data_IF_144379275328
#
_entry.id   IF_144379275328
#
_cell.length_a   1.000
_cell.length_b   1.000
_cell.length_c   1.000
_cell.angle_alpha   90.00
_cell.angle_beta   90.00
_cell.angle_gamma   90.00
#
_symmetry.space_group_name_H-M   'P 1'
#
loop_
_entity.id
_entity.type
_entity.pdbx_description
1 polymer ?
#
# COMPACT_ATOMS: atom_id res chain seq x y z
N UNK A 1 -37.69 53.25 -63.98
CA UNK A 1 -38.88 54.11 -63.35
C UNK A 1 -38.95 54.29 -62.19
N UNK A 2 -38.69 54.98 -61.58
CA UNK A 2 -39.18 56.41 -61.11
C UNK A 2 -39.27 55.72 -59.46
N UNK A 3 -38.71 56.58 -58.55
CA UNK A 3 -39.25 57.61 -57.64
C UNK A 3 -39.64 57.35 -56.13
N UNK A 4 -39.14 57.74 -55.43
CA UNK A 4 -38.57 58.67 -54.16
C UNK A 4 -39.75 58.76 -53.06
N UNK A 5 -40.04 58.06 -51.88
CA UNK A 5 -39.68 59.63 -51.04
C UNK A 5 -39.83 59.57 -49.84
N UNK A 6 -38.92 60.32 -49.40
CA UNK A 6 -38.66 60.63 -47.89
C UNK A 6 -39.44 61.39 -46.63
N UNK A 7 -38.97 60.46 -45.82
CA UNK A 7 -39.49 60.89 -44.41
C UNK A 7 -38.12 60.87 -43.50
N UNK A 8 -37.81 62.35 -43.17
CA UNK A 8 -37.20 62.62 -41.71
C UNK A 8 -38.05 62.61 -40.55
N UNK A 9 -38.03 61.25 -39.57
CA UNK A 9 -38.31 61.34 -38.38
C UNK A 9 -37.13 61.52 -37.31
N UNK A 10 -37.08 63.35 -36.83
CA UNK A 10 -36.30 63.31 -35.65
C UNK A 10 -36.80 62.92 -34.20
N UNK A 11 -35.90 61.62 -33.95
CA UNK A 11 -36.14 61.86 -32.17
C UNK A 11 -35.20 62.12 -31.29
N UNK A 12 -35.63 62.92 -30.58
CA UNK A 12 -35.08 63.39 -29.19
C UNK A 12 -33.91 62.28 -28.69
N UNK A 13 -32.49 62.42 -28.89
CA UNK A 13 -31.46 61.96 -27.52
C UNK A 13 -31.67 63.15 -26.56
N UNK A 14 -32.43 62.16 -25.69
CA UNK A 14 -32.24 62.78 -23.79
C UNK A 14 -31.07 61.92 -23.21
N UNK A 15 -29.41 62.51 -23.15
CA UNK A 15 -28.64 62.08 -22.83
C UNK A 15 -28.75 61.93 -21.46
N UNK A 16 -29.10 60.63 -20.74
CA UNK A 16 -28.72 60.58 -19.27
C UNK A 16 -26.94 60.22 -18.82
N UNK A 17 -26.66 61.72 -18.58
CA UNK A 17 -25.21 61.79 -17.98
C UNK A 17 -25.75 60.35 -16.74
N UNK A 18 -25.23 59.16 -16.85
CA UNK A 18 -24.97 58.56 -16.04
C UNK A 18 -23.46 59.11 -15.14
N UNK A 19 -23.74 58.93 -13.88
CA UNK A 19 -23.13 59.94 -12.57
C UNK A 19 -21.85 58.79 -12.33
N UNK A 20 -20.49 58.82 -13.06
CA UNK A 20 -19.41 58.19 -12.83
C UNK A 20 -19.08 58.25 -11.81
N UNK A 21 -19.13 59.47 -10.47
CA UNK A 21 -19.04 58.92 -9.10
C UNK A 21 -19.57 58.00 -8.21
N UNK A 22 -20.77 57.65 -8.83
CA UNK A 22 -21.92 56.92 -7.94
C UNK A 22 -21.45 55.32 -8.10
N UNK A 23 -20.30 55.23 -9.26
CA UNK A 23 -19.91 53.44 -9.25
C UNK A 23 -18.63 52.97 -8.68
N UNK A 24 -17.56 54.62 -8.60
CA UNK A 24 -16.22 54.26 -8.17
C UNK A 24 -16.89 54.44 -6.71
N UNK A 25 -17.83 55.38 -5.80
CA UNK A 25 -17.95 55.21 -4.60
C UNK A 25 -18.56 53.67 -4.13
N UNK A 26 -18.90 52.81 -4.80
CA UNK A 26 -19.36 51.38 -4.47
C UNK A 26 -18.29 50.67 -5.00
N UNK A 27 -17.35 50.75 -5.68
CA UNK A 27 -15.91 49.94 -5.87
C UNK A 27 -15.96 50.33 -4.27
N UNK A 28 -15.18 51.26 -3.76
CA UNK A 28 -14.83 51.10 -2.73
C UNK A 28 -14.89 50.63 -1.53
N UNK A 29 -16.31 50.71 -1.46
CA UNK A 29 -17.34 50.13 -0.54
C UNK A 29 -16.99 49.17 -0.72
N UNK A 30 -16.75 47.88 -1.98
CA UNK A 30 -16.38 46.50 -2.01
C UNK A 30 -14.85 46.52 -1.20
N UNK A 31 -14.13 47.10 -2.19
CA UNK A 31 -12.93 46.93 -1.25
C UNK A 31 -12.61 47.00 0.36
N UNK A 32 -13.00 47.85 0.52
CA UNK A 32 -13.13 48.01 2.10
C UNK A 32 -13.65 47.26 2.43
N UNK A 33 -14.86 46.27 2.25
CA UNK A 33 -15.53 45.42 2.96
C UNK A 33 -14.46 44.20 2.57
N UNK A 34 -13.64 44.09 1.47
CA UNK A 34 -12.86 43.28 1.28
C UNK A 34 -11.38 42.80 2.08
N UNK A 35 -11.20 44.16 2.72
CA UNK A 35 -10.11 44.35 2.95
C UNK A 35 -10.77 44.34 4.84
N UNK A 36 -11.65 44.65 5.19
CA UNK A 36 -12.58 44.03 6.57
C UNK A 36 -12.45 42.71 6.96
N UNK A 37 -12.88 41.87 5.71
CA UNK A 37 -12.68 40.56 5.88
C UNK A 37 -11.76 40.18 5.91
N UNK A 38 -10.47 40.54 5.31
CA UNK A 38 -8.81 40.14 5.33
C UNK A 38 -8.43 40.59 6.97
N UNK A 39 -8.98 41.28 7.51
CA UNK A 39 -8.60 41.92 8.59
C UNK A 39 -9.20 40.92 9.54
N UNK A 40 -10.31 40.82 10.08
CA UNK A 40 -10.99 39.82 10.54
C UNK A 40 -10.36 38.23 10.33
N UNK A 41 -10.07 38.18 9.10
CA UNK A 41 -9.35 36.62 9.07
C UNK A 41 -8.05 36.87 9.38
N UNK A 42 -7.37 37.77 8.88
CA UNK A 42 -6.23 38.38 9.89
C UNK A 42 -5.73 38.19 11.48
N UNK A 43 -6.83 39.49 11.91
CA UNK A 43 -6.44 39.25 13.41
C UNK A 43 -7.34 37.92 13.92
N UNK A 44 -8.00 36.62 13.03
CA UNK A 44 -8.54 35.62 13.65
C UNK A 44 -7.17 34.99 13.98
N UNK A 45 -5.71 35.39 12.62
CA UNK A 45 -4.49 34.73 12.71
C UNK A 45 -3.75 35.21 13.78
N UNK A 46 -3.61 35.99 14.11
CA UNK A 46 -2.56 36.93 15.57
C UNK A 46 -3.26 37.90 16.53
N UNK A 47 -4.45 36.95 16.97
CA UNK A 47 -4.39 36.79 18.44
C UNK A 47 -3.73 36.31 19.09
N UNK A 48 -2.88 35.92 20.31
CA UNK A 48 -1.92 35.37 20.60
C UNK A 48 -3.32 35.41 21.81
N UNK A 49 -4.17 34.07 21.37
CA UNK A 49 -5.29 33.43 22.07
C UNK A 49 -4.05 32.29 22.94
N UNK A 50 -4.07 32.49 24.25
CA UNK A 50 -3.23 31.45 25.26
C UNK A 50 -3.43 30.39 24.64
N UNK A 51 -2.63 29.82 23.65
CA UNK A 51 -2.80 28.31 23.25
C UNK A 51 -2.14 28.06 24.62
N UNK A 52 -2.95 27.43 25.28
CA UNK A 52 -2.50 26.22 26.32
C UNK A 52 -2.23 25.04 25.68
N UNK A 53 -1.20 24.97 25.30
CA UNK A 53 -0.06 24.51 25.34
C UNK A 53 0.03 23.62 26.24
N UNK A 54 -1.23 22.84 26.61
CA UNK A 54 -1.09 21.61 27.25
C UNK A 54 -0.09 20.85 26.30
N UNK A 55 1.30 20.79 26.37
CA UNK A 55 2.19 19.81 25.17
C UNK A 55 1.16 18.55 25.99
N UNK A 56 0.91 18.24 24.86
CA UNK A 56 0.19 16.34 24.70
C UNK A 56 1.66 15.83 24.59
N UNK A 57 1.34 15.48 26.00
CA UNK A 57 2.62 14.25 26.69
C UNK A 57 2.76 12.82 25.58
N UNK A 58 3.65 12.92 24.88
CA UNK A 58 3.73 11.57 24.15
C UNK A 58 3.71 10.40 25.42
N UNK A 59 3.08 9.39 25.27
CA UNK A 59 3.06 8.17 26.11
C UNK A 59 3.95 7.06 25.21
N UNK A 60 5.22 6.96 26.11
CA UNK A 60 6.11 5.74 25.72
C UNK A 60 6.04 4.91 26.65
N UNK A 61 5.72 3.62 26.01
CA UNK A 61 5.37 2.18 26.52
C UNK A 61 7.20 1.62 25.73
N UNK A 62 7.91 2.27 25.06
CA UNK A 62 9.00 1.10 24.78
C UNK A 62 9.83 0.68 25.37
N UNK A 63 10.18 1.06 26.41
CA UNK A 63 10.91 0.78 27.49
C UNK A 63 10.01 -0.32 28.35
N UNK A 64 9.08 -0.12 28.68
CA UNK A 64 8.05 -1.07 29.25
C UNK A 64 7.67 -2.41 28.38
N UNK A 65 7.59 -2.09 27.17
CA UNK A 65 7.39 -3.22 26.18
C UNK A 65 8.98 -3.93 25.42
N UNK A 66 10.09 -3.35 26.19
CA UNK A 66 10.83 -4.27 25.76
C UNK A 66 11.91 -5.27 27.07
N UNK A 67 10.75 -4.61 28.32
CA UNK A 67 10.92 -5.53 29.24
C UNK A 67 10.23 -6.50 29.42
N UNK A 68 9.13 -6.31 28.67
CA UNK A 68 8.21 -7.49 28.37
C UNK A 68 8.32 -8.41 27.21
N UNK A 69 9.25 -8.08 26.14
CA UNK A 69 9.87 -9.05 25.36
C UNK A 69 11.09 -9.75 26.35
N UNK A 70 11.79 -9.19 26.94
CA UNK A 70 12.45 -10.25 27.92
C UNK A 70 12.18 -10.89 29.08
N UNK A 71 11.17 -10.75 29.14
CA UNK A 71 10.30 -11.81 30.02
C UNK A 71 9.78 -12.92 29.28
N UNK A 72 8.97 -12.89 27.65
CA UNK A 72 8.44 -13.62 26.85
C UNK A 72 9.80 -14.66 26.88
N UNK A 73 10.62 -13.94 26.62
CA UNK A 73 11.94 -14.68 26.10
C UNK A 73 12.16 -16.04 26.97
N UNK A 74 12.46 -15.57 28.68
CA UNK A 74 12.77 -16.31 29.43
C UNK A 74 12.11 -17.18 29.63
N UNK A 75 10.46 -17.02 29.95
CA UNK A 75 9.67 -18.02 29.38
C UNK A 75 9.58 -18.61 28.68
N UNK A 76 9.88 -17.93 27.56
CA UNK A 76 10.07 -19.42 26.29
C UNK A 76 11.17 -19.93 26.16
N UNK A 77 12.15 -19.51 26.81
CA UNK A 77 13.52 -20.54 27.12
C UNK A 77 13.65 -21.95 27.76
N UNK A 78 12.16 -21.79 28.35
CA UNK A 78 12.34 -23.01 29.23
C UNK A 78 11.75 -24.35 28.25
N UNK A 79 11.48 -23.92 26.84
CA UNK A 79 10.89 -24.84 26.06
C UNK A 79 11.69 -25.54 25.02
N UNK A 80 12.89 -24.71 25.20
CA UNK A 80 13.92 -25.05 24.20
C UNK A 80 14.17 -25.91 23.42
N UNK A 81 13.71 -27.03 23.69
CA UNK A 81 13.89 -28.90 23.23
C UNK A 81 13.03 -29.03 22.28
N UNK A 82 12.12 -27.75 21.27
CA UNK A 82 11.29 -27.67 20.47
C UNK A 82 11.76 -27.23 19.31
N UNK A 83 12.92 -26.58 19.22
CA UNK A 83 13.46 -25.46 17.56
C UNK A 83 12.48 -24.56 17.34
N UNK A 84 12.56 -23.90 18.46
CA UNK A 84 11.63 -22.55 18.55
C UNK A 84 11.39 -21.36 18.06
N UNK A 85 12.69 -20.53 17.82
CA UNK A 85 13.07 -19.57 16.79
C UNK A 85 12.47 -20.05 15.38
N UNK A 86 11.42 -19.54 14.36
CA UNK A 86 10.98 -19.71 12.73
C UNK A 86 11.55 -18.02 12.43
N UNK A 87 11.01 -17.49 13.14
CA UNK A 87 11.36 -15.98 12.62
C UNK A 87 10.43 -15.17 13.80
N UNK A 88 11.12 -13.90 14.00
CA UNK A 88 11.34 -12.95 14.83
C UNK A 88 11.47 -11.24 14.67
N UNK A 89 10.33 -10.88 14.57
CA UNK A 89 10.66 -9.39 13.88
C UNK A 89 10.08 -8.72 14.93
N UNK A 90 11.36 -7.29 15.23
CA UNK A 90 10.41 -6.56 16.39
C UNK A 90 10.93 -5.02 15.64
N UNK A 91 9.55 -4.35 15.76
CA UNK A 91 9.32 -3.40 15.56
C UNK A 91 8.91 -2.02 16.37
N UNK A 92 9.37 -0.43 16.02
CA UNK A 92 8.82 0.87 16.91
C UNK A 92 7.33 1.03 16.20
N UNK A 93 6.44 1.03 16.98
CA UNK A 93 5.22 1.61 16.72
C UNK A 93 4.96 2.80 17.37
N UNK A 94 4.19 3.67 16.66
CA UNK A 94 3.21 4.91 16.72
C UNK A 94 2.62 4.91 16.19
N UNK A 95 1.36 5.70 17.08
CA UNK A 95 -0.20 5.44 16.84
C UNK A 95 -0.22 7.30 16.91
N UNK A 96 -1.20 8.30 16.49
CA UNK A 96 -0.38 9.12 16.77
C UNK A 96 -2.49 9.63 17.11
N UNK A 97 -2.96 10.58 18.28
CA UNK A 97 -4.22 10.38 17.76
C UNK A 97 -4.35 12.64 18.42
N UNK A 98 -5.58 12.92 18.90
CA UNK A 98 -5.67 14.07 18.76
C UNK A 98 -5.08 14.71 20.22
N UNK A 99 -4.77 13.33 21.08
CA UNK A 99 -4.20 13.41 22.34
C UNK A 99 -2.87 13.68 22.66
N UNK A 100 -1.70 13.20 21.22
CA UNK A 100 -0.39 12.98 21.40
C UNK A 100 -0.23 11.58 20.93
N UNK A 101 1.31 11.36 20.82
CA UNK A 101 1.16 10.32 20.30
C UNK A 101 1.99 9.14 21.63
N UNK A 102 1.49 7.77 20.64
CA UNK A 102 1.73 6.79 21.56
C UNK A 102 3.19 5.84 21.24
N UNK A 103 4.07 5.26 22.06
CA UNK A 103 5.10 4.45 21.41
C UNK A 103 4.97 3.74 22.11
N UNK A 104 5.66 2.30 21.53
CA UNK A 104 5.92 0.98 21.54
C UNK A 104 6.60 0.29 20.44
N UNK A 105 7.55 -0.79 20.97
CA UNK A 105 7.68 -2.20 20.44
C UNK A 105 6.71 -2.99 20.36
N UNK A 106 6.35 -3.45 18.65
CA UNK A 106 5.78 -4.51 19.05
C UNK A 106 6.21 -5.72 18.32
N UNK A 107 6.76 -6.89 18.76
CA UNK A 107 7.37 -8.04 18.30
C UNK A 107 6.31 -8.93 17.78
N UNK A 108 6.75 -9.88 16.76
CA UNK A 108 5.92 -11.24 16.43
C UNK A 108 6.94 -12.64 16.24
N UNK A 109 6.68 -13.16 17.03
CA UNK A 109 7.19 -14.47 17.40
C UNK A 109 6.39 -15.76 16.17
N UNK A 110 7.13 -16.46 15.57
CA UNK A 110 7.07 -17.80 15.18
C UNK A 110 7.71 -18.84 15.52
N UNK A 111 6.63 -20.07 16.33
CA UNK A 111 7.49 -21.24 17.04
C UNK A 111 6.92 -22.30 16.93
N UNK A 112 7.68 -23.02 16.52
CA UNK A 112 7.56 -24.35 16.65
C UNK A 112 7.21 -24.88 17.99
N UNK A 113 5.96 -26.01 18.74
CA UNK A 113 5.30 -25.53 19.88
C UNK A 113 4.46 -26.70 19.75
N UNK A 114 4.99 -27.71 20.82
CA UNK A 114 3.76 -28.74 21.49
C UNK A 114 2.23 -28.21 21.97
N UNK A 115 1.52 -28.16 21.54
CA UNK A 115 0.30 -27.76 21.89
C UNK A 115 -0.47 -28.06 22.91
N UNK A 116 0.43 -29.85 23.35
CA UNK A 116 -0.21 -30.35 24.50
C UNK A 116 0.30 -29.56 25.94
N UNK A 117 1.03 -29.16 25.75
CA UNK A 117 2.22 -27.62 26.60
C UNK A 117 1.40 -26.10 26.90
N UNK A 118 0.09 -25.84 25.87
CA UNK A 118 -0.04 -24.67 25.84
C UNK A 118 -0.65 -23.87 27.21
N UNK A 119 -1.51 -24.86 27.85
CA UNK A 119 -1.71 -24.42 29.51
C UNK A 119 -0.34 -24.21 30.29
N UNK A 120 0.41 -24.48 30.22
CA UNK A 120 1.31 -24.54 31.03
C UNK A 120 2.46 -23.17 30.80
N UNK A 121 2.41 -23.04 29.41
CA UNK A 121 3.33 -21.77 28.56
C UNK A 121 2.88 -20.73 29.45
N UNK A 122 0.79 -21.07 28.77
CA UNK A 122 -0.55 -19.90 29.49
C UNK A 122 0.23 -19.36 30.68
N UNK A 123 -0.05 -20.41 31.66
CA UNK A 123 0.08 -19.92 33.25
C UNK A 123 1.55 -19.50 33.67
N UNK A 124 2.33 -19.98 32.81
CA UNK A 124 3.96 -19.50 33.10
C UNK A 124 3.88 -17.55 32.77
N UNK A 125 3.59 -17.49 31.62
CA UNK A 125 3.81 -16.34 30.80
C UNK A 125 2.59 -15.22 31.55
N UNK A 126 1.11 -15.50 32.40
CA UNK A 126 0.55 -15.00 32.98
C UNK A 126 1.29 -14.49 34.49
N UNK A 127 1.69 -15.48 35.02
CA UNK A 127 2.57 -15.37 36.23
C UNK A 127 3.49 -14.26 36.16
N UNK A 128 4.77 -14.20 34.98
CA UNK A 128 5.91 -13.79 34.76
C UNK A 128 5.42 -12.61 34.66
N UNK A 129 4.04 -11.91 33.49
CA UNK A 129 3.95 -10.86 32.93
C UNK A 129 3.55 -10.10 34.07
N UNK A 130 2.95 -10.32 35.41
CA UNK A 130 2.46 -9.43 36.18
C UNK A 130 3.53 -8.58 36.82
N UNK A 131 4.61 -8.86 36.77
CA UNK A 131 5.92 -8.13 37.73
C UNK A 131 5.91 -6.41 36.88
N UNK A 132 4.92 -6.81 35.46
CA UNK A 132 5.59 -5.36 34.58
C UNK A 132 4.16 -4.73 34.40
N UNK A 133 3.12 -5.28 35.38
CA UNK A 133 1.65 -5.41 34.93
C UNK A 133 1.00 -5.39 33.45
N UNK A 134 1.53 -6.42 32.67
CA UNK A 134 1.56 -6.95 31.94
C UNK A 134 0.46 -8.71 31.64
N UNK A 135 -0.18 -8.68 30.38
CA UNK A 135 -0.90 -10.00 30.22
C UNK A 135 -1.12 -10.52 29.12
N UNK A 136 -1.56 -11.91 29.08
CA UNK A 136 -2.33 -12.32 27.94
C UNK A 136 -3.49 -11.43 27.66
N UNK A 137 -3.52 -10.46 26.51
CA UNK A 137 -4.68 -9.87 25.81
C UNK A 137 -5.70 -10.71 25.22
N UNK A 138 -5.09 -11.83 24.17
CA UNK A 138 -6.05 -12.56 23.65
C UNK A 138 -5.47 -13.93 23.27
N UNK A 139 -5.80 -15.07 23.52
CA UNK A 139 -5.45 -16.67 22.92
C UNK A 139 -6.63 -16.99 21.56
N UNK A 140 -6.29 -17.01 20.49
CA UNK A 140 -7.40 -17.20 19.56
C UNK A 140 -6.66 -18.31 18.40
N UNK A 141 -7.30 -18.83 17.90
CA UNK A 141 -7.22 -20.04 16.72
C UNK A 141 -6.81 -18.95 15.49
N UNK A 142 -5.45 -19.08 14.46
CA UNK A 142 -5.29 -18.28 13.44
C UNK A 142 -4.75 -19.06 12.38
N UNK A 143 -4.52 -18.73 11.45
CA UNK A 143 -3.74 -19.51 10.46
C UNK A 143 -2.79 -18.78 9.85
N UNK A 144 -1.65 -19.76 9.39
CA UNK A 144 -0.39 -19.39 9.03
C UNK A 144 -0.09 -20.45 7.93
N UNK A 145 0.48 -19.80 6.80
CA UNK A 145 0.89 -20.81 5.44
C UNK A 145 -0.15 -22.12 5.73
N UNK A 146 -1.20 -21.62 5.68
CA UNK A 146 -2.31 -23.03 5.70
C UNK A 146 -2.59 -23.66 7.03
N UNK A 147 -1.88 -23.50 7.79
CA UNK A 147 -1.95 -24.55 9.04
C UNK A 147 -2.73 -23.81 10.32
N UNK A 148 -3.43 -24.42 10.80
CA UNK A 148 -4.34 -24.01 12.18
C UNK A 148 -3.25 -23.65 13.21
N UNK A 149 -3.10 -22.93 13.95
CA UNK A 149 -2.16 -22.36 14.82
C UNK A 149 -3.13 -21.56 15.97
N UNK A 150 -2.23 -21.65 17.11
CA UNK A 150 -2.65 -20.28 17.71
C UNK A 150 -1.61 -19.23 18.29
N UNK A 151 -2.84 -18.29 18.52
CA UNK A 151 -1.59 -17.02 18.44
C UNK A 151 -2.05 -16.50 20.13
N UNK A 152 -0.77 -16.04 20.72
CA UNK A 152 -1.08 -15.01 22.03
C UNK A 152 -0.44 -13.81 21.83
N UNK A 153 -1.76 -12.75 22.03
CA UNK A 153 -1.33 -11.32 21.96
C UNK A 153 -1.22 -11.11 23.44
N UNK A 154 0.11 -10.39 23.86
CA UNK A 154 0.57 -10.41 25.12
C UNK A 154 0.73 -8.81 24.98
N UNK A 155 0.02 -8.03 26.16
CA UNK A 155 0.72 -6.40 26.26
C UNK A 155 0.06 -6.02 27.70
N UNK A 156 -0.38 -4.54 27.31
CA UNK A 156 -0.66 -4.14 28.24
C UNK A 156 -2.47 -3.64 28.47
N UNK A 157 -2.78 -3.54 28.96
CA UNK A 157 -4.15 -3.11 28.82
C UNK A 157 -4.39 -1.46 30.10
N UNK A 158 -4.41 -0.31 29.70
CA UNK A 158 -4.42 1.16 30.44
C UNK A 158 -5.30 1.63 30.11
N UNK A 159 -5.36 2.91 30.90
CA UNK A 159 -6.50 4.04 30.56
C UNK A 159 -5.64 5.20 30.33
N UNK A 160 -6.21 5.69 28.71
CA UNK A 160 -5.36 7.11 28.44
C UNK A 160 -6.51 8.07 28.61
N UNK A 161 -6.86 9.22 29.67
CA UNK A 161 -7.50 10.13 29.44
C UNK A 161 -9.23 9.52 29.67
N UNK A 162 -9.41 8.68 30.20
CA UNK A 162 -10.83 7.56 30.55
C UNK A 162 -11.18 6.44 28.84
N UNK A 163 -10.25 6.70 28.38
CA UNK A 163 -10.45 5.65 27.39
C UNK A 163 -9.63 4.34 27.54
N UNK A 164 -9.86 3.26 27.04
CA UNK A 164 -9.78 1.68 27.09
C UNK A 164 -8.16 2.14 26.03
N UNK A 165 -6.89 1.57 26.32
CA UNK A 165 -6.00 1.54 25.88
C UNK A 165 -5.20 0.41 26.00
N UNK A 166 -5.15 -0.41 24.84
CA UNK A 166 -4.29 -1.89 24.56
C UNK A 166 -3.56 -1.43 23.77
N UNK A 167 -2.19 -1.62 24.24
CA UNK A 167 -0.73 -2.13 23.44
C UNK A 167 -0.45 -3.29 23.44
N UNK A 168 -0.77 -4.08 22.42
CA UNK A 168 0.14 -4.99 22.01
C UNK A 168 1.45 -5.29 21.98
N UNK A 169 2.42 -5.76 22.69
CA UNK A 169 3.75 -5.71 22.88
C UNK A 169 4.22 -6.97 21.72
N UNK A 170 4.04 -8.35 22.00
CA UNK A 170 4.27 -9.83 21.19
C UNK A 170 2.95 -10.44 21.27
N UNK A 171 2.81 -10.84 20.02
CA UNK A 171 2.30 -12.11 19.49
C UNK A 171 2.77 -13.12 19.04
N UNK A 172 2.67 -13.71 19.65
CA UNK A 172 3.27 -15.05 19.08
C UNK A 172 2.50 -16.31 18.51
N UNK A 173 3.00 -16.66 17.40
CA UNK A 173 2.30 -17.58 16.40
C UNK A 173 2.76 -18.94 16.97
N UNK A 174 1.89 -19.88 17.75
CA UNK A 174 2.30 -21.64 17.55
C UNK A 174 2.09 -21.92 16.61
N UNK A 175 3.55 -22.91 15.87
CA UNK A 175 2.78 -23.51 14.91
C UNK A 175 3.23 -25.17 15.38
N UNK A 176 2.02 -26.09 15.61
CA UNK A 176 1.97 -27.82 15.79
C UNK A 176 3.13 -28.58 15.77
N UNK A 177 3.75 -29.08 16.49
CA UNK A 177 5.17 -29.98 15.93
C UNK A 177 4.33 -31.17 16.05
N UNK A 178 4.45 -31.98 15.12
CA UNK A 178 4.32 -33.30 14.97
C UNK A 178 2.82 -33.74 14.65
N UNK A 179 1.63 -32.43 15.20
CA UNK A 179 0.56 -32.80 14.66
C UNK A 179 0.61 -33.10 12.87
N UNK A 180 -0.28 -34.68 12.94
CA UNK A 180 -0.47 -35.16 11.78
C UNK A 180 -1.46 -33.84 11.82
N UNK A 181 -1.34 -32.57 11.16
CA UNK A 181 -2.47 -32.21 10.11
C UNK A 181 -3.59 -32.54 10.07
N UNK A 182 -4.84 -32.53 10.55
CA UNK A 182 -5.94 -33.36 10.16
C UNK A 182 -5.46 -32.93 8.30
N UNK A 183 -5.73 -34.47 7.50
CA UNK A 183 -5.51 -33.81 6.70
C UNK A 183 -6.67 -33.40 5.83
N UNK A 184 -7.20 -32.29 6.07
CA UNK A 184 -8.16 -31.96 4.40
C UNK A 184 -6.60 -32.10 3.55
N UNK A 185 -6.36 -33.35 3.10
CA UNK A 185 -5.85 -33.54 2.15
C UNK A 185 -5.06 -32.68 1.64
N UNK A 186 -3.68 -32.45 1.82
CA UNK A 186 -2.68 -32.50 1.36
C UNK A 186 -2.95 -33.52 0.58
N UNK A 187 -3.49 -33.51 -0.60
CA UNK A 187 -3.40 -33.88 -2.08
C UNK A 187 -1.67 -33.76 -2.21
N UNK A 188 -1.24 -34.72 -2.38
CA UNK A 188 0.23 -34.14 -2.82
C UNK A 188 0.34 -33.12 -4.12
N UNK A 189 0.25 -31.72 -3.54
CA UNK A 189 0.09 -31.34 -4.55
C UNK A 189 0.81 -30.67 -5.28
N UNK A 190 1.60 -31.30 -6.19
CA UNK A 190 2.59 -31.07 -7.36
C UNK A 190 2.10 -29.93 -8.07
N UNK A 191 2.22 -28.65 -7.68
CA UNK A 191 2.26 -27.45 -8.30
C UNK A 191 2.46 -28.01 -9.80
N UNK A 192 1.42 -27.94 -11.13
CA UNK A 192 1.53 -28.52 -12.27
C UNK A 192 2.11 -26.73 -12.93
N UNK A 193 1.96 -25.90 -12.65
CA UNK A 193 1.66 -24.37 -12.89
C UNK A 193 1.96 -23.46 -11.60
N UNK A 194 2.42 -22.35 -12.43
CA UNK A 194 2.66 -21.72 -10.96
C UNK A 194 1.80 -19.69 -11.45
N UNK A 195 1.19 -18.99 -10.58
CA UNK A 195 0.24 -18.39 -11.13
C UNK A 195 1.21 -16.89 -9.99
N UNK A 196 2.01 -15.74 -10.65
CA UNK A 196 2.51 -14.45 -9.90
C UNK A 196 1.40 -13.24 -10.47
N UNK A 197 0.78 -12.94 -8.99
CA UNK A 197 -0.30 -11.67 -9.24
C UNK A 197 0.18 -10.55 -9.09
N UNK A 198 0.39 -9.52 -9.62
CA UNK A 198 0.83 -8.68 -9.35
C UNK A 198 -0.43 -7.45 -9.55
N UNK A 199 -0.24 -6.95 -8.28
CA UNK A 199 -1.31 -5.91 -7.88
C UNK A 199 -0.89 -4.24 -8.13
N UNK A 200 -0.86 -3.65 -9.01
CA UNK A 200 -0.80 -2.12 -9.31
C UNK A 200 -2.07 -1.16 -8.64
N UNK A 201 -0.96 0.10 -8.61
CA UNK A 201 -1.93 1.06 -8.01
C UNK A 201 -2.06 1.07 -6.61
N UNK A 202 -1.37 0.37 -5.94
CA UNK A 202 -1.05 0.81 -4.75
C UNK A 202 -0.28 2.59 -4.53
N UNK A 203 -1.68 3.03 -3.67
CA UNK A 203 -1.05 4.73 -3.40
C UNK A 203 -2.11 5.78 -3.52
N UNK A 204 -3.17 5.30 -4.73
CA UNK A 204 -4.13 6.38 -4.80
C UNK A 204 -5.19 6.28 -3.39
N UNK A 205 -5.50 5.49 -3.18
CA UNK A 205 -6.19 5.33 -1.55
C UNK A 205 -6.25 3.98 -0.88
N UNK A 206 -6.61 3.48 0.53
CA UNK A 206 -6.39 3.37 1.36
C UNK A 206 -7.55 1.98 1.84
N UNK A 207 -8.48 2.33 0.87
CA UNK A 207 -9.55 1.08 1.33
C UNK A 207 -9.54 -0.30 0.61
N UNK A 208 -8.50 -0.24 -0.58
CA UNK A 208 -8.19 -1.37 -1.32
C UNK A 208 -7.50 -2.16 -0.79
N UNK A 209 -6.44 -1.68 -0.05
CA UNK A 209 -5.62 -2.21 1.02
C UNK A 209 -6.25 -3.32 2.12
N UNK A 210 -7.32 -3.22 2.63
CA UNK A 210 -8.16 -3.84 3.54
C UNK A 210 -8.53 -5.06 3.13
N UNK A 211 -8.56 -5.31 1.75
CA UNK A 211 -9.18 -6.52 1.19
C UNK A 211 -7.63 -7.17 0.63
N UNK A 212 -7.01 -6.84 0.02
CA UNK A 212 -5.64 -7.66 0.12
C UNK A 212 -5.09 -7.81 1.18
N UNK A 213 -5.19 -7.08 2.33
CA UNK A 213 -4.77 -8.06 3.54
C UNK A 213 -5.37 -9.37 4.13
N UNK A 214 -6.72 -9.42 3.37
CA UNK A 214 -7.46 -10.71 4.15
C UNK A 214 -7.39 -12.03 3.01
N UNK A 215 -6.54 -11.85 1.90
CA UNK A 215 -5.74 -12.86 0.77
C UNK A 215 -4.86 -13.33 1.37
N UNK A 216 -4.64 -14.89 1.94
CA UNK A 216 -3.31 -15.16 2.93
C UNK A 216 -2.75 -15.98 1.63
N UNK A 217 -2.39 -15.43 0.26
CA UNK A 217 -2.15 -15.99 -0.66
C UNK A 217 -0.90 -15.24 -0.86
N UNK A 218 0.23 -15.65 -1.73
CA UNK A 218 1.58 -14.46 -2.08
C UNK A 218 1.11 -13.43 -3.33
N UNK A 219 1.03 -12.27 -3.07
CA UNK A 219 0.40 -11.09 -4.07
C UNK A 219 1.56 -10.40 -4.12
N UNK A 220 2.50 -9.72 -5.11
CA UNK A 220 2.97 -8.33 -5.20
C UNK A 220 2.53 -7.27 -5.56
N UNK A 221 2.66 -6.13 -4.48
CA UNK A 221 1.64 -4.83 -4.43
C UNK A 221 3.02 -4.20 -5.33
N UNK A 222 2.20 -3.49 -6.39
CA UNK A 222 3.61 -2.69 -7.15
C UNK A 222 2.28 -0.82 -6.98
N UNK A 223 3.29 -0.63 -5.88
CA UNK A 223 3.34 0.70 -5.01
C UNK A 223 4.05 2.22 -6.16
N UNK A 224 2.75 3.15 -6.55
CA UNK A 224 3.25 4.66 -6.71
C UNK A 224 4.00 5.35 -6.19
N UNK A 225 4.91 5.56 -6.60
CA UNK A 225 5.69 6.53 -5.78
C UNK A 225 5.12 8.17 -5.37
N UNK A 226 5.03 8.47 -4.15
CA UNK A 226 4.68 10.08 -3.85
C UNK A 226 3.20 10.00 -4.06
N UNK A 227 2.44 9.15 -4.09
CA UNK A 227 0.43 9.31 -3.63
C UNK A 227 0.82 8.82 -2.21
N UNK A 228 -0.45 10.01 -2.12
CA UNK A 228 -0.86 10.00 -0.48
C UNK A 228 -0.83 9.09 0.54
N UNK A 229 -1.14 7.27 -0.38
CA UNK A 229 -1.28 6.42 0.54
C UNK A 229 0.00 5.63 0.21
N UNK A 230 1.12 5.93 -0.76
CA UNK A 230 2.22 5.02 -0.76
C UNK A 230 2.78 4.53 0.40
N UNK A 231 3.17 5.43 1.49
CA UNK A 231 3.53 4.94 2.24
C UNK A 231 2.93 3.83 3.54
N UNK A 232 1.11 4.35 3.29
CA UNK A 232 0.61 3.08 4.38
C UNK A 232 1.00 1.91 3.30
N UNK A 233 0.79 1.65 2.14
CA UNK A 233 0.73 1.10 1.56
C UNK A 233 2.18 -0.22 1.12
N UNK A 234 3.22 0.37 1.68
CA UNK A 234 4.43 -0.20 2.20
C UNK A 234 4.51 -0.61 3.15
N UNK A 235 4.24 0.01 4.21
CA UNK A 235 4.02 -0.42 5.65
C UNK A 235 2.85 -1.85 5.68
N UNK A 236 2.01 -1.53 4.74
CA UNK A 236 0.91 -2.63 4.71
C UNK A 236 1.39 -4.06 4.46
N UNK A 237 2.03 -3.68 3.19
CA UNK A 237 2.63 -4.91 2.85
C UNK A 237 3.76 -5.36 3.57
N UNK A 238 4.56 -4.11 4.14
CA UNK A 238 5.73 -5.47 4.65
C UNK A 238 5.40 -5.62 6.32
N UNK A 239 4.44 -5.39 7.05
CA UNK A 239 3.53 -6.24 8.06
C UNK A 239 2.68 -7.27 7.65
N UNK A 240 2.38 -7.96 6.22
CA UNK A 240 2.16 -8.48 6.21
C UNK A 240 3.01 -9.92 5.17
N UNK A 241 4.22 -9.36 5.25
CA UNK A 241 5.05 -9.84 4.79
C UNK A 241 4.92 -10.25 3.18
N UNK A 242 4.27 -9.08 2.39
CA UNK A 242 4.23 -9.10 1.29
C UNK A 242 5.22 -8.91 0.06
N UNK A 243 5.66 -9.28 -0.61
CA UNK A 243 6.49 -8.49 -1.35
C UNK A 243 6.03 -7.47 -1.98
N UNK A 244 6.74 -6.37 -2.33
CA UNK A 244 6.47 -5.03 -2.84
C UNK A 244 7.36 -4.31 -3.79
N UNK A 245 7.27 -3.80 -4.85
CA UNK A 245 7.89 -3.14 -6.03
C UNK A 245 7.58 -2.18 -6.37
N UNK A 246 8.40 -1.26 -6.99
CA UNK A 246 8.00 0.38 -7.46
C UNK A 246 7.05 0.15 -9.08
N UNK A 247 6.02 0.49 -8.48
CA UNK A 247 5.26 1.10 -9.84
C UNK A 247 5.77 2.52 -10.43
N UNK A 248 6.42 2.24 -11.47
CA UNK A 248 7.16 3.24 -12.30
C UNK A 248 6.04 4.32 -12.92
N UNK A 249 5.91 5.75 -12.46
CA UNK A 249 5.91 6.00 -13.93
C UNK A 249 6.15 6.50 -14.85
N UNK A 250 5.70 6.10 -16.39
CA UNK A 250 6.36 6.05 -17.70
C UNK A 250 5.47 6.66 -18.62
N UNK A 251 5.99 7.52 -19.65
CA UNK A 251 5.30 8.21 -20.26
C UNK A 251 4.34 7.42 -21.23
N UNK A 252 2.87 8.11 -21.56
CA UNK A 252 1.81 7.01 -22.28
C UNK A 252 1.60 7.79 -23.28
N UNK A 253 1.05 7.29 -24.27
CA UNK A 253 -0.14 8.00 -25.36
C UNK A 253 -0.72 9.44 -24.26
N UNK A 254 -1.02 10.61 -25.67
CA UNK A 254 -1.37 11.82 -25.47
C UNK A 254 -2.63 11.81 -24.58
N UNK A 255 -3.47 10.69 -24.36
CA UNK A 255 -4.67 10.93 -23.44
C UNK A 255 -4.46 10.16 -22.21
N UNK A 256 -3.18 10.00 -21.51
CA UNK A 256 -3.24 9.07 -20.24
C UNK A 256 -3.31 11.04 -19.23
N UNK A 257 -3.77 10.29 -18.09
CA UNK A 257 -3.19 11.49 -17.24
C UNK A 257 -1.75 11.12 -16.68
N UNK A 258 -1.14 12.47 -16.30
CA UNK A 258 0.49 12.39 -16.18
C UNK A 258 0.75 12.33 -14.68
N UNK A 259 1.28 11.34 -14.26
CA UNK A 259 1.56 11.00 -12.70
C UNK A 259 2.84 11.69 -12.86
N UNK A 260 3.12 12.96 -11.31
CA UNK A 260 4.30 13.52 -10.77
C UNK A 260 5.39 12.76 -11.10
N UNK A 261 6.35 13.71 -11.76
CA UNK A 261 7.73 12.86 -11.69
C UNK A 261 7.44 11.25 -13.08
N UNK A 262 7.26 11.31 -14.03
CA UNK A 262 6.83 10.73 -15.12
C UNK A 262 7.99 10.30 -15.99
N UNK A 263 9.10 9.39 -16.16
CA UNK A 263 10.08 9.44 -17.27
C UNK A 263 9.48 9.65 -18.94
N UNK A 264 9.87 10.79 -19.16
CA UNK A 264 9.47 10.96 -20.42
C UNK A 264 10.36 10.26 -21.73
N UNK A 265 10.27 10.62 -22.60
CA UNK A 265 10.81 9.81 -23.59
C UNK A 265 11.83 10.92 -24.18
N UNK A 266 11.52 12.77 -23.81
CA UNK A 266 12.18 13.54 -24.16
C UNK A 266 13.18 13.26 -23.19
N UNK A 267 13.92 13.00 -21.94
CA UNK A 267 14.96 12.60 -21.35
C UNK A 267 15.95 12.79 -21.66
N UNK A 268 16.96 13.13 -21.37
CA UNK A 268 18.62 12.47 -21.30
C UNK A 268 18.68 11.17 -20.19
N UNK A 269 19.48 10.71 -21.12
CA UNK A 269 19.75 9.91 -19.97
C UNK A 269 20.64 10.22 -18.00
N UNK A 270 20.95 10.88 -17.95
CA UNK A 270 21.22 11.59 -16.62
C UNK A 270 19.90 12.10 -15.98
N UNK A 271 19.12 12.52 -16.53
CA UNK A 271 17.60 13.26 -16.62
C UNK A 271 16.86 11.94 -16.07
N UNK A 272 17.08 10.67 -16.71
CA UNK A 272 16.31 9.17 -16.27
C UNK A 272 16.84 8.50 -15.24
N UNK A 273 17.94 8.68 -15.48
CA UNK A 273 18.89 8.13 -14.19
C UNK A 273 18.85 8.94 -12.55
N UNK A 274 18.77 10.05 -12.56
CA UNK A 274 18.31 10.93 -11.72
C UNK A 274 17.41 10.37 -11.14
N UNK A 275 16.40 10.79 -11.95
CA UNK A 275 14.56 10.17 -11.97
C UNK A 275 14.44 8.82 -11.22
N UNK A 276 14.74 8.20 -12.06
CA UNK A 276 14.72 6.67 -11.05
C UNK A 276 15.43 6.31 -9.98
N UNK A 277 16.16 7.03 -9.70
CA UNK A 277 17.28 7.19 -8.53
C UNK A 277 16.37 7.54 -7.26
N UNK A 278 15.77 8.77 -7.57
CA UNK A 278 14.81 9.34 -6.57
C UNK A 278 13.49 8.84 -6.71
N UNK A 279 12.62 8.24 -7.37
CA UNK A 279 11.65 7.27 -7.28
C UNK A 279 12.03 5.95 -6.56
N UNK A 280 12.94 5.31 -7.12
CA UNK A 280 13.60 4.29 -5.78
C UNK A 280 13.91 4.42 -3.93
N UNK A 281 14.39 5.50 -3.86
CA UNK A 281 14.61 6.03 -2.69
C UNK A 281 13.62 6.89 -2.04
N UNK A 282 12.29 6.51 -2.46
CA UNK A 282 10.72 6.97 -2.31
C UNK A 282 10.54 5.71 -1.53
N UNK A 283 10.98 4.56 -1.54
CA UNK A 283 9.79 3.59 -1.74
C UNK A 283 11.08 2.68 -0.99
N UNK A 284 11.86 2.11 0.40
CA UNK A 284 12.75 1.28 0.89
C UNK A 284 12.78 0.09 0.51
N UNK A 285 13.15 -1.23 0.67
CA UNK A 285 13.44 -2.71 0.58
C UNK A 285 12.49 -3.26 -0.87
N UNK A 286 12.54 -2.21 -1.97
CA UNK A 286 11.59 -3.09 -3.02
C UNK A 286 12.60 -4.28 -3.48
N UNK A 287 12.03 -5.08 -4.09
CA UNK A 287 13.20 -5.74 -5.22
C UNK A 287 12.58 -6.03 -6.23
N UNK A 288 11.86 -4.91 -7.22
CA UNK A 288 11.48 -4.27 -8.49
C UNK A 288 10.82 -3.45 -8.94
N UNK A 289 10.76 -3.40 -9.92
CA UNK A 289 9.76 -2.43 -10.73
C UNK A 289 9.16 -3.22 -11.77
N UNK A 290 8.18 -2.58 -12.02
CA UNK A 290 7.23 -2.41 -13.34
C UNK A 290 6.58 -0.97 -13.55
N UNK A 291 6.30 -1.30 -15.05
CA UNK A 291 5.88 0.24 -15.40
C UNK A 291 4.56 0.67 -15.17
N UNK A 292 3.99 1.90 -14.40
CA UNK A 292 2.90 2.45 -14.60
C UNK A 292 2.64 2.85 -16.04
N UNK A 293 1.84 2.88 -16.38
CA UNK A 293 1.11 3.17 -17.72
C UNK A 293 2.36 3.12 -18.59
N UNK A 294 3.19 4.06 -19.57
CA UNK A 294 4.44 3.96 -20.17
C UNK A 294 4.19 3.04 -21.57
N UNK A 295 3.21 3.35 -22.10
CA UNK A 295 3.08 2.70 -23.80
C UNK A 295 3.76 3.77 -24.78
N UNK A 296 4.52 4.24 -24.03
CA UNK A 296 5.19 5.54 -25.25
C UNK A 296 6.71 5.15 -24.57
N UNK A 297 6.62 5.51 -23.60
CA UNK A 297 8.36 5.59 -23.16
C UNK A 297 8.67 3.74 -23.12
N UNK A 298 8.06 2.43 -22.80
CA UNK A 298 8.26 0.97 -22.90
C UNK A 298 8.88 0.80 -24.77
N UNK A 299 8.53 1.30 -25.30
CA UNK A 299 8.52 1.31 -26.84
C UNK A 299 9.81 1.98 -27.28
N UNK A 300 10.27 2.53 -26.31
CA UNK A 300 11.73 3.52 -27.13
C UNK A 300 12.51 2.70 -26.03
N UNK A 301 13.66 2.13 -27.00
CA UNK A 301 14.86 1.17 -26.44
C UNK A 301 15.87 2.19 -25.80
N UNK A 302 15.75 3.88 -26.21
CA UNK A 302 17.05 4.45 -25.77
C UNK A 302 16.57 4.76 -23.75
N UNK A 303 15.56 5.12 -23.80
CA UNK A 303 14.29 5.10 -22.87
C UNK A 303 14.85 4.10 -21.73
N UNK A 304 14.30 2.73 -22.25
CA UNK A 304 14.43 1.75 -21.35
C UNK A 304 15.46 0.98 -21.02
N UNK A 305 16.70 1.20 -22.51
CA UNK A 305 17.96 0.84 -21.97
C UNK A 305 18.54 1.86 -20.60
N UNK A 306 18.35 2.96 -20.72
CA UNK A 306 18.29 3.93 -19.40
C UNK A 306 17.54 3.83 -18.16
N UNK A 307 16.92 2.88 -18.14
CA UNK A 307 15.94 2.67 -16.90
C UNK A 307 16.46 1.23 -16.74
N UNK A 308 16.47 0.70 -17.23
CA UNK A 308 17.06 -0.69 -17.12
C UNK A 308 18.41 -0.87 -16.89
N UNK A 309 19.76 0.38 -17.01
CA UNK A 309 21.07 0.10 -16.40
C UNK A 309 20.65 0.34 -14.83
N UNK A 310 19.98 1.28 -14.72
CA UNK A 310 19.72 2.09 -12.91
C UNK A 310 18.99 0.32 -12.04
N UNK A 311 18.28 -0.02 -12.55
CA UNK A 311 17.73 -1.50 -12.15
C UNK A 311 19.04 -2.59 -11.28
N UNK A 312 19.17 -2.54 -12.86
CA UNK A 312 21.30 -3.30 -12.81
C UNK A 312 21.80 -3.46 -12.04
N UNK A 313 22.33 -2.18 -11.84
CA UNK A 313 22.92 -1.66 -10.72
C UNK A 313 22.93 -2.01 -9.38
N UNK A 314 21.25 -1.65 -9.19
CA UNK A 314 20.69 -2.18 -7.64
C UNK A 314 20.57 -3.53 -7.62
N UNK A 315 20.38 -4.34 -8.69
CA UNK A 315 19.94 -5.86 -8.45
C UNK A 315 18.73 -5.56 -8.49
N UNK A 316 18.17 -4.63 -8.89
CA UNK A 316 16.25 -4.73 -9.25
C UNK A 316 15.85 -5.75 -10.23
N UNK A 317 14.91 -6.48 -10.02
CA UNK A 317 14.11 -7.09 -11.32
C UNK A 317 13.12 -6.18 -12.10
N UNK A 318 12.29 -6.48 -13.01
CA UNK A 318 12.12 -5.99 -14.07
C UNK A 318 10.90 -6.56 -14.72
N UNK A 319 9.29 -5.85 -14.49
CA UNK A 319 8.42 -6.97 -15.16
C UNK A 319 7.44 -5.63 -15.56
N UNK A 320 7.69 -5.88 -17.59
CA UNK A 320 6.83 -5.37 -18.77
C UNK A 320 5.51 -5.43 -18.11
N UNK A 321 4.44 -4.47 -17.63
CA UNK A 321 3.15 -4.75 -17.38
C UNK A 321 2.36 -4.63 -18.88
N UNK A 322 3.31 -4.61 -20.51
CA UNK A 322 2.78 -4.60 -21.51
C UNK A 322 1.88 -4.44 -21.97
N UNK A 323 1.70 -2.80 -21.53
CA UNK A 323 0.59 -1.65 -21.79
C UNK A 323 0.60 -1.61 -23.13
N UNK A 324 1.23 -1.58 -23.95
CA UNK A 324 1.81 -1.62 -25.20
C UNK A 324 2.13 -3.07 -25.65
N UNK A 325 1.17 -3.09 -27.32
CA UNK A 325 2.39 -4.00 -27.50
C UNK A 325 3.70 -3.85 -28.54
N UNK A 326 3.95 -2.79 -28.78
CA UNK A 326 4.93 -2.25 -29.13
C UNK A 326 6.22 -1.99 -28.24
N UNK A 327 6.00 -2.67 -26.80
CA UNK A 327 6.89 -2.74 -25.87
C UNK A 327 8.10 -3.58 -26.41
N UNK A 328 9.50 -2.77 -25.80
CA UNK A 328 10.54 -3.55 -26.09
C UNK A 328 11.42 -3.88 -24.26
N UNK A 329 10.69 -3.21 -23.59
CA UNK A 329 10.93 -3.46 -22.59
C UNK A 329 11.50 -4.79 -21.71
N UNK A 330 10.69 -5.98 -21.90
CA UNK A 330 11.07 -7.22 -21.86
C UNK A 330 12.35 -7.69 -22.65
N UNK A 331 12.33 -7.41 -23.94
CA UNK A 331 13.46 -7.68 -24.86
C UNK A 331 15.34 -7.05 -24.21
N UNK A 332 14.74 -5.72 -24.08
CA UNK A 332 15.61 -4.78 -23.42
C UNK A 332 16.19 -5.40 -22.20
N UNK A 333 15.52 -5.70 -21.13
CA UNK A 333 15.86 -6.03 -20.07
C UNK A 333 16.71 -7.31 -20.37
N UNK A 334 16.23 -8.72 -20.76
CA UNK A 334 16.80 -9.82 -21.26
C UNK A 334 18.42 -9.58 -21.92
N UNK A 335 18.12 -8.76 -22.69
CA UNK A 335 19.48 -8.45 -23.38
C UNK A 335 20.66 -7.68 -22.25
N UNK A 336 20.01 -7.01 -21.46
CA UNK A 336 21.02 -6.57 -20.30
C UNK A 336 21.36 -7.44 -19.31
N UNK A 337 20.65 -8.51 -18.93
CA UNK A 337 20.94 -9.37 -17.83
C UNK A 337 20.11 -8.77 -16.73
N UNK A 338 19.05 -8.13 -16.95
CA UNK A 338 18.11 -7.79 -16.00
C UNK A 338 17.42 -9.09 -15.41
N UNK A 339 16.94 -9.30 -14.66
CA UNK A 339 15.98 -10.48 -14.50
C UNK A 339 14.89 -9.55 -14.43
N UNK A 340 13.48 -10.44 -15.50
CA UNK A 340 12.88 -9.96 -15.90
C UNK A 340 11.80 -10.88 -16.28
N UNK A 341 9.98 -10.62 -16.07
CA UNK A 341 9.27 -11.21 -16.93
C UNK A 341 8.28 -10.26 -17.93
N UNK A 342 7.14 -10.61 -18.01
CA UNK A 342 6.09 -9.96 -18.90
C UNK A 342 4.44 -10.14 -18.18
N UNK A 343 3.56 -9.33 -18.19
CA UNK A 343 2.66 -9.42 -17.77
C UNK A 343 1.98 -10.16 -19.15
N UNK A 344 1.27 -11.51 -18.70
CA UNK A 344 0.50 -12.45 -19.67
C UNK A 344 -0.96 -11.90 -20.07
N UNK A 345 -2.00 -11.22 -18.85
CA UNK A 345 -3.41 -10.77 -18.56
C UNK A 345 -3.50 -9.59 -17.57
N UNK A 346 -4.32 -9.16 -18.17
CA UNK A 346 -4.75 -8.13 -17.52
C UNK A 346 -5.85 -8.92 -16.72
N UNK A 347 -6.40 -9.00 -15.84
CA UNK A 347 -7.72 -9.30 -15.14
C UNK A 347 -8.74 -8.42 -15.16
N UNK A 348 -8.49 -7.13 -14.85
CA UNK A 348 -9.48 -6.43 -14.76
C UNK A 348 -9.59 -4.75 -15.62
N UNK A 349 -9.43 -5.60 -16.57
CA UNK A 349 -10.16 -4.22 -17.49
C UNK A 349 -11.78 -4.30 -17.63
N UNK A 350 -12.41 -4.79 -16.84
CA UNK A 350 -13.80 -4.66 -16.59
C UNK A 350 -13.66 -5.02 -14.84
N UNK A 351 -14.48 -4.29 -13.95
CA UNK A 351 -14.86 -4.11 -12.91
C UNK A 351 -15.45 -5.07 -12.40
N UNK A 352 -16.23 -6.05 -13.26
CA UNK A 352 -17.26 -7.06 -12.89
C UNK A 352 -16.15 -8.26 -12.52
N UNK A 353 -16.86 -8.68 -11.07
CA UNK A 353 -16.39 -9.62 -10.62
C UNK A 353 -15.84 -10.60 -11.21
N UNK A 354 -17.15 -10.60 -12.16
CA UNK A 354 -17.41 -12.85 -12.81
C UNK A 354 -16.15 -12.44 -14.12
N UNK A 355 -15.87 -11.18 -14.18
CA UNK A 355 -14.96 -10.56 -15.56
C UNK A 355 -13.32 -11.63 -15.31
N UNK A 356 -13.62 -10.49 -14.05
CA UNK A 356 -11.87 -10.30 -13.11
C UNK A 356 -11.70 -12.26 -13.13
N UNK A 357 -12.75 -12.85 -12.26
CA UNK A 357 -12.61 -14.53 -12.11
C UNK A 357 -12.44 -15.39 -13.28
N UNK A 358 -12.71 -14.95 -14.49
CA UNK A 358 -13.07 -15.40 -15.81
C UNK A 358 -11.49 -14.88 -16.18
N UNK A 359 -10.55 -14.08 -16.33
CA UNK A 359 -9.97 -13.68 -16.52
C UNK A 359 -8.39 -14.15 -15.27
N UNK A 360 -8.85 -14.50 -14.43
CA UNK A 360 -7.68 -15.45 -13.06
C UNK A 360 -7.60 -17.21 -13.75
N UNK A 361 -8.91 -17.27 -14.07
CA UNK A 361 -9.36 -18.85 -14.80
C UNK A 361 -8.39 -19.09 -15.68
N UNK A 362 -8.25 -17.86 -16.85
CA UNK A 362 -7.69 -18.34 -18.30
C UNK A 362 -5.79 -17.47 -17.69
N UNK A 363 -5.72 -16.86 -16.65
CA UNK A 363 -4.20 -16.68 -16.29
C UNK A 363 -3.61 -18.31 -15.33
N UNK A 364 -4.82 -18.85 -15.04
CA UNK A 364 -4.40 -20.39 -14.35
C UNK A 364 -4.17 -20.89 -15.79
N UNK A 365 -5.15 -21.16 -16.64
CA UNK A 365 -4.45 -22.36 -17.77
C UNK A 365 -3.71 -22.12 -18.78
N UNK A 366 -2.83 -20.84 -18.73
CA UNK A 366 -1.53 -20.51 -19.36
C UNK A 366 -0.73 -20.49 -18.17
N UNK A 367 -0.48 -20.79 -16.80
CA UNK A 367 0.34 -21.49 -15.99
C UNK A 367 0.46 -22.52 -15.95
N UNK A 368 -0.95 -23.22 -16.40
CA UNK A 368 -0.55 -24.96 -16.54
C UNK A 368 0.06 -25.62 -17.56
N UNK A 369 0.13 -24.39 -18.90
CA UNK A 369 0.23 -24.69 -20.25
C UNK A 369 1.60 -24.49 -20.19
N UNK A 370 2.33 -23.14 -19.62
CA UNK A 370 3.46 -22.68 -19.84
C UNK A 370 4.68 -23.13 -18.65
N UNK A 371 3.56 -23.25 -17.42
CA UNK A 371 4.47 -23.85 -16.06
C UNK A 371 4.68 -22.33 -14.78
N UNK A 372 4.12 -21.39 -16.08
CA UNK A 372 4.19 -20.33 -15.01
C UNK A 372 3.56 -19.17 -15.48
N UNK A 373 2.93 -18.32 -15.33
CA UNK A 373 2.23 -17.30 -15.70
C UNK A 373 2.48 -15.79 -14.81
N UNK A 374 2.45 -14.79 -15.38
CA UNK A 374 2.31 -13.26 -14.52
C UNK A 374 0.87 -12.66 -15.15
N UNK A 375 0.25 -12.39 -13.57
CA UNK A 375 -1.21 -11.66 -14.06
C UNK A 375 -0.94 -10.59 -13.61
N UNK A 376 -1.49 -9.48 -14.12
CA UNK A 376 -1.91 -7.71 -13.59
C UNK A 376 -3.23 -7.57 -13.18
N UNK A 377 -3.11 -6.88 -11.94
CA UNK A 377 -4.69 -6.62 -11.68
C UNK A 377 -4.74 -5.12 -11.25
N UNK A 378 -5.55 -3.73 -10.41
CA UNK A 378 -5.24 -2.82 -10.09
C UNK A 378 -5.72 -3.49 -8.31
N UNK A 379 -5.19 -1.99 -7.78
CA UNK A 379 -5.34 -2.05 -6.30
C UNK A 379 -7.44 -1.72 -6.45
N UNK A 380 -8.31 -2.12 -6.80
CA UNK A 380 -9.53 -2.35 -6.28
C UNK A 380 -10.03 -3.13 -5.64
N UNK A 381 -11.35 -2.70 -5.09
CA UNK A 381 -11.76 -3.85 -4.15
C UNK A 381 -12.86 -4.71 -4.89
N UNK A 382 -12.81 -4.79 -5.65
CA UNK A 382 -13.39 -5.97 -6.62
C UNK A 382 -12.51 -7.02 -7.33
N UNK A 383 -11.50 -6.35 -7.64
CA UNK A 383 -10.35 -6.97 -8.14
C UNK A 383 -9.93 -8.06 -6.85
N UNK A 384 -9.75 -7.21 -5.86
CA UNK A 384 -9.39 -7.89 -4.11
C UNK A 384 -9.94 -9.15 -4.00
N UNK A 385 -11.82 -9.10 -3.97
CA UNK A 385 -12.23 -9.63 -3.50
C UNK A 385 -12.64 -11.19 -5.14
N UNK A 386 -12.84 -10.56 -5.66
CA UNK A 386 -12.55 -11.68 -7.00
C UNK A 386 -11.10 -12.73 -7.21
N UNK A 387 -10.36 -12.47 -6.42
CA UNK A 387 -9.10 -12.83 -6.41
C UNK A 387 -9.09 -14.13 -4.88
N UNK A 388 -9.56 -13.27 -4.25
CA UNK A 388 -10.09 -13.70 -2.84
C UNK A 388 -10.82 -15.13 -3.06
N UNK A 389 -12.58 -15.13 -3.70
CA UNK A 389 -13.24 -15.81 -4.00
C UNK A 389 -12.63 -17.43 -4.87
N UNK A 390 -11.92 -16.72 -6.01
CA UNK A 390 -10.88 -17.76 -6.65
C UNK A 390 -10.25 -18.66 -6.82
N UNK A 391 -9.23 -18.38 -5.31
CA UNK A 391 -8.10 -18.57 -4.71
C UNK A 391 -8.43 -20.53 -5.00
N UNK A 392 -8.85 -20.91 -3.92
CA UNK A 392 -9.66 -22.14 -3.62
C UNK A 392 -9.60 -22.97 -5.26
N UNK A 393 -10.47 -22.18 -6.10
CA UNK A 393 -10.18 -23.06 -7.36
C UNK A 393 -9.30 -23.52 -8.09
N UNK A 394 -8.15 -22.51 -8.31
CA UNK A 394 -6.74 -22.15 -8.92
C UNK A 394 -6.23 -23.26 -8.10
N UNK A 395 -5.77 -23.40 -6.95
CA UNK A 395 -5.42 -24.37 -6.42
C UNK A 395 -5.61 -25.82 -6.15
N UNK A 396 -7.06 -25.72 -6.70
CA UNK A 396 -7.91 -27.26 -7.21
C UNK A 396 -7.61 -27.77 -8.74
N UNK A 397 -7.56 -26.68 -9.83
CA UNK A 397 -6.93 -26.94 -11.12
C UNK A 397 -5.31 -27.17 -10.88
N UNK A 398 -4.85 -27.08 -9.93
CA UNK A 398 -2.83 -27.17 -9.72
C UNK A 398 -2.21 -26.12 -9.76
N UNK A 399 -2.58 -24.88 -9.41
CA UNK A 399 -1.77 -23.71 -9.73
C UNK A 399 -1.52 -23.40 -8.23
N UNK A 400 -0.10 -23.44 -8.74
CA UNK A 400 0.58 -22.84 -6.92
C UNK A 400 0.55 -21.09 -7.06
N UNK A 401 0.00 -19.92 -6.09
CA UNK A 401 -0.30 -18.68 -6.18
C UNK A 401 1.09 -18.51 -5.94
N UNK A 402 2.65 -17.61 -6.42
CA UNK A 402 3.48 -17.67 -5.60
C UNK A 402 4.09 -16.07 -5.94
#
# INVERSE_FOLDING_TARGET
MAKDSNKKQKSNKSSKKTNKNSFRWLLWLIVAGLVAISFHYLDGYNSPGLINNKSQADTDFREKTKKIHKIVDQVLSEYKDNNLAVKDYDKEVTKENDEGKILWHNRQLFLKFDHSKLDDLKNKLQQALKKEDAQILDVSDDKYEGQDIKRIDIGIKDKLNNDDLRIISDKIYLLTIGGKAKATLKQDFTAKGKLASVIDDFGYNHESINIYQQIDRPLTFAILPNQTFSKKAVVQAANNQREFILHLPMEAGAEAAVEPKTINVDMSAGEINALVTELLNTIPEIIGVNNHQGSKATADERVMKDVLKVLKERNLFFIDSKTSGASVAYKMALKMNVPTAENSVFIDNSSDINYIKKQLRLAAKMGLENGSVIAIGHARINTGKAIKEVIPELEAMGIQLV
#
